data_IF_574852291578
#
_entry.id   IF_574852291578
#
_cell.length_a   1.000
_cell.length_b   1.000
_cell.length_c   1.000
_cell.angle_alpha   90.00
_cell.angle_beta   90.00
_cell.angle_gamma   90.00
#
_symmetry.space_group_name_H-M   'P 1'
#
loop_
_entity.id
_entity.type
_entity.pdbx_description
1 polymer ?
#
# COMPACT_ATOMS: atom_id res chain seq x y z
N UNK A 1 -0.06 -11.44 5.66
CA UNK A 1 -1.04 -11.25 6.77
C UNK A 1 -0.97 -11.54 7.99
N UNK A 2 0.19 -10.90 8.35
CA UNK A 2 -0.12 -10.74 9.69
C UNK A 2 0.45 -9.28 10.33
N UNK A 3 -0.10 -8.21 9.81
CA UNK A 3 0.06 -6.41 9.73
C UNK A 3 -1.57 -6.07 9.79
N UNK A 4 -2.42 -7.09 9.44
CA UNK A 4 -3.61 -6.24 9.22
C UNK A 4 -4.51 -6.26 10.56
N UNK A 5 -3.92 -6.66 11.55
CA UNK A 5 -4.70 -6.21 12.90
C UNK A 5 -4.52 -5.07 13.69
N UNK A 6 -4.24 -4.14 13.25
CA UNK A 6 -3.58 -3.42 14.24
C UNK A 6 -3.59 -1.65 13.10
N UNK A 7 -4.54 -0.75 13.67
CA UNK A 7 -4.81 0.55 13.71
C UNK A 7 -5.50 0.85 12.42
N UNK A 8 -6.09 2.52 12.53
CA UNK A 8 -6.27 3.52 11.57
C UNK A 8 -5.31 3.69 10.70
N UNK A 9 -5.14 3.25 9.48
CA UNK A 9 -4.33 3.81 8.32
C UNK A 9 -4.79 4.52 8.08
N UNK A 10 -3.51 5.84 7.84
CA UNK A 10 -3.63 7.09 7.14
C UNK A 10 -2.30 6.90 6.08
N UNK A 11 -2.53 7.00 4.95
CA UNK A 11 -1.57 6.73 3.57
C UNK A 11 -1.24 7.80 3.06
N UNK A 12 0.16 7.50 2.43
CA UNK A 12 0.55 8.51 1.10
C UNK A 12 1.28 7.87 -0.05
N UNK A 13 1.49 9.02 -0.89
CA UNK A 13 1.24 9.12 -2.22
C UNK A 13 2.75 8.62 -3.13
N UNK A 14 2.75 7.65 -4.25
CA UNK A 14 3.50 8.53 -5.30
C UNK A 14 3.24 6.94 -6.33
N UNK A 15 2.76 7.22 -7.64
CA UNK A 15 2.57 6.45 -8.83
C UNK A 15 3.71 6.74 -10.08
N UNK A 16 4.87 5.98 -10.57
CA UNK A 16 5.99 6.17 -11.28
C UNK A 16 5.78 6.65 -12.61
N UNK A 17 4.37 6.71 -13.28
CA UNK A 17 3.98 7.07 -14.58
C UNK A 17 4.01 8.55 -14.91
N UNK A 18 4.45 9.24 -13.65
CA UNK A 18 4.12 10.63 -13.37
C UNK A 18 5.76 10.87 -13.63
N UNK A 19 6.53 11.74 -14.59
CA UNK A 19 7.87 12.26 -14.49
C UNK A 19 8.27 12.36 -12.60
N UNK A 20 9.16 11.82 -12.62
CA UNK A 20 9.98 12.56 -10.88
C UNK A 20 10.16 14.11 -11.08
N UNK A 21 8.86 14.59 -10.66
CA UNK A 21 9.20 15.34 -9.41
C UNK A 21 9.41 14.54 -8.15
N UNK A 22 10.25 14.80 -7.70
CA UNK A 22 10.58 14.15 -6.07
C UNK A 22 9.58 14.98 -5.33
N UNK A 23 8.21 14.73 -4.92
CA UNK A 23 7.85 15.33 -4.39
C UNK A 23 8.18 15.72 -2.84
N UNK A 24 8.70 16.25 -2.59
CA UNK A 24 9.43 16.92 -1.17
C UNK A 24 8.25 16.51 -0.54
N UNK A 25 7.72 15.78 0.10
CA UNK A 25 6.64 15.33 1.19
C UNK A 25 7.12 16.54 2.18
N UNK A 26 6.95 17.88 2.02
CA UNK A 26 7.01 18.85 3.17
C UNK A 26 5.67 19.37 3.27
N UNK A 27 6.05 18.19 5.03
CA UNK A 27 5.12 18.91 5.75
C UNK A 27 3.51 19.87 5.26
N UNK A 28 2.58 18.91 4.73
CA UNK A 28 1.12 19.53 4.61
C UNK A 28 0.96 19.13 6.30
N UNK A 29 0.97 19.91 7.62
CA UNK A 29 0.50 20.47 8.92
C UNK A 29 0.07 19.18 9.34
N UNK A 30 0.52 17.83 9.55
CA UNK A 30 -0.35 17.19 10.75
C UNK A 30 0.53 16.96 12.14
N UNK A 31 0.07 17.70 13.25
CA UNK A 31 0.98 18.28 14.07
C UNK A 31 2.47 17.62 14.44
N UNK A 32 3.01 17.90 14.43
CA UNK A 32 4.12 17.68 15.27
C UNK A 32 5.36 16.65 14.17
N UNK A 33 6.41 17.65 13.93
CA UNK A 33 7.31 17.05 13.21
C UNK A 33 7.44 15.47 13.25
N UNK A 34 6.55 14.16 12.96
CA UNK A 34 7.53 12.79 13.48
C UNK A 34 8.30 12.33 12.23
N UNK A 35 8.91 11.85 12.99
CA UNK A 35 9.79 10.85 12.00
C UNK A 35 9.32 10.54 11.26
N UNK A 36 9.49 9.79 9.65
CA UNK A 36 9.38 8.51 9.01
C UNK A 36 10.52 7.72 8.89
N UNK A 37 10.41 6.53 9.65
CA UNK A 37 11.04 5.73 9.41
C UNK A 37 10.79 4.57 8.38
N UNK A 38 11.76 3.99 7.50
CA UNK A 38 11.57 3.29 5.94
C UNK A 38 12.42 2.67 5.80
N UNK A 39 12.16 1.15 5.52
CA UNK A 39 13.65 0.41 5.05
C UNK A 39 14.09 0.87 3.94
N UNK A 40 15.34 0.23 3.79
CA UNK A 40 16.23 0.76 2.99
C UNK A 40 15.45 0.45 1.29
N UNK A 41 14.99 -0.21 0.67
CA UNK A 41 14.22 -0.90 -0.11
C UNK A 41 12.88 0.00 -0.90
N UNK A 42 12.30 0.86 -0.04
CA UNK A 42 11.31 1.94 0.00
C UNK A 42 11.49 3.03 -0.85
N UNK A 43 12.96 3.75 -1.52
CA UNK A 43 12.76 4.49 -2.35
C UNK A 43 13.27 3.88 -3.74
N UNK A 44 13.90 2.38 -3.46
CA UNK A 44 14.25 1.71 -4.83
C UNK A 44 12.68 1.33 -5.66
N UNK A 45 11.51 1.24 -4.97
CA UNK A 45 10.22 0.83 -5.59
C UNK A 45 9.81 1.52 -6.93
N UNK A 46 9.60 0.48 -7.84
CA UNK A 46 9.16 1.37 -9.09
C UNK A 46 7.85 0.60 -10.02
N UNK A 47 6.46 1.14 -9.71
CA UNK A 47 5.69 -0.14 -10.96
C UNK A 47 5.70 -0.38 -11.71
N UNK A 48 5.72 -1.57 -12.13
CA UNK A 48 6.14 -2.07 -13.53
C UNK A 48 4.94 -2.33 -13.96
N UNK A 49 4.04 -1.33 -14.01
CA UNK A 49 2.66 -1.29 -14.85
C UNK A 49 2.70 -2.46 -15.55
N UNK A 50 2.13 -2.33 -16.57
CA UNK A 50 2.19 -3.50 -17.90
C UNK A 50 2.40 -4.53 -18.03
N UNK A 51 3.45 -4.58 -17.10
CA UNK A 51 4.64 -5.52 -17.65
C UNK A 51 4.10 -6.56 -16.18
N UNK A 52 3.20 -6.29 -14.93
CA UNK A 52 3.00 -6.58 -13.67
C UNK A 52 1.94 -7.82 -13.53
N UNK A 53 2.52 -9.06 -13.03
CA UNK A 53 2.12 -10.27 -13.51
C UNK A 53 0.67 -10.35 -13.12
N UNK A 54 0.53 -9.48 -11.71
CA UNK A 54 -1.09 -9.74 -11.14
C UNK A 54 -1.32 -8.10 -11.15
N UNK A 55 -2.44 -8.09 -11.02
CA UNK A 55 -3.20 -6.29 -11.20
C UNK A 55 -3.39 -5.95 -10.17
N UNK A 56 -3.15 -4.85 -9.13
CA UNK A 56 -3.40 -4.43 -8.01
C UNK A 56 -5.30 -3.93 -8.47
N UNK A 57 -5.60 -3.69 -9.81
CA UNK A 57 -6.84 -3.42 -10.24
C UNK A 57 -7.87 -4.81 -10.16
N UNK A 58 -7.43 -5.86 -9.66
CA UNK A 58 -7.94 -6.96 -9.43
C UNK A 58 -8.64 -7.60 -7.92
N UNK A 59 -9.39 -8.39 -7.88
CA UNK A 59 -9.70 -9.24 -6.43
C UNK A 59 -9.77 -8.80 -5.06
N UNK A 60 -9.48 -7.15 -4.74
CA UNK A 60 -9.80 -6.66 -4.00
C UNK A 60 -10.71 -5.49 -3.70
N UNK A 61 -10.89 -4.71 -2.20
CA UNK A 61 -11.56 -4.11 -1.92
C UNK A 61 -10.59 -2.54 -2.38
N UNK A 62 -11.26 -2.09 -3.34
CA UNK A 62 -10.22 -0.42 -3.60
C UNK A 62 -11.23 0.31 -3.11
N UNK A 63 -10.84 1.15 -2.21
CA UNK A 63 -11.46 2.26 -1.35
C UNK A 63 -11.59 3.71 -2.29
N UNK A 64 -12.02 4.01 -1.95
CA UNK A 64 -12.51 5.68 -2.59
C UNK A 64 -12.36 6.54 -1.66
N UNK A 65 -11.80 7.61 -1.32
CA UNK A 65 -11.81 8.58 -0.43
C UNK A 65 -13.05 9.56 -0.47
N UNK A 66 -13.37 10.43 0.39
CA UNK A 66 -14.49 11.16 0.25
C UNK A 66 -13.93 12.50 -0.67
N UNK A 67 -12.87 12.58 -0.77
CA UNK A 67 -12.26 13.69 -1.56
C UNK A 67 -12.59 13.19 -3.24
N UNK A 68 -11.81 12.29 -3.17
CA UNK A 68 -11.59 11.76 -4.98
C UNK A 68 -13.27 11.72 -5.27
N UNK A 69 -14.12 10.90 -4.47
CA UNK A 69 -15.76 11.00 -4.53
C UNK A 69 -16.38 12.26 -5.14
N UNK A 70 -15.78 13.24 -4.13
CA UNK A 70 -16.35 15.11 -4.32
C UNK A 70 -16.11 14.93 -6.05
N UNK A 71 -14.23 15.16 -6.66
CA UNK A 71 -13.88 15.27 -7.75
C UNK A 71 -14.51 14.51 -8.95
N UNK A 72 -14.69 13.35 -8.80
CA UNK A 72 -15.28 12.63 -9.91
C UNK A 72 -17.08 12.55 -9.94
N UNK A 73 -17.47 14.00 -9.31
CA UNK A 73 -19.32 13.61 -9.58
C UNK A 73 -18.88 14.62 -11.30
N UNK A 74 -18.07 15.47 -11.66
CA UNK A 74 -18.05 16.22 -12.78
C UNK A 74 -17.44 15.73 -13.71
N UNK A 75 -16.84 14.74 -13.19
CA UNK A 75 -16.12 14.15 -14.54
C UNK A 75 -16.36 12.78 -15.37
N UNK A 76 -16.22 12.95 -16.71
CA UNK A 76 -17.00 11.99 -17.59
C UNK A 76 -16.12 10.85 -17.74
N UNK A 77 -16.27 9.61 -17.45
CA UNK A 77 -15.45 8.29 -17.67
C UNK A 77 -14.93 8.48 -19.88
N UNK A 78 -14.02 7.70 -19.57
CA UNK A 78 -13.14 7.86 -20.99
C UNK A 78 -14.30 7.08 -21.77
N UNK A 79 -14.10 7.33 -22.64
CA UNK A 79 -15.24 6.24 -24.24
C UNK A 79 -15.04 4.78 -23.90
N UNK A 80 -13.62 4.64 -23.57
CA UNK A 80 -13.23 3.72 -23.82
C UNK A 80 -13.97 2.22 -22.60
N UNK A 81 -14.28 2.91 -21.56
CA UNK A 81 -14.10 2.76 -20.02
C UNK A 81 -15.98 1.88 -20.43
N UNK A 82 -16.00 0.23 -19.79
CA UNK A 82 -17.59 0.05 -20.11
C UNK A 82 -18.45 -0.25 -19.02
N UNK A 83 -19.86 0.17 -20.06
CA UNK A 83 -20.73 0.85 -18.76
C UNK A 83 -21.35 2.25 -19.05
N UNK A 84 -20.66 3.01 -20.24
CA UNK A 84 -21.30 4.37 -20.47
C UNK A 84 -21.73 5.25 -19.01
N UNK A 85 -21.14 5.19 -17.68
CA UNK A 85 -21.82 5.46 -16.61
C UNK A 85 -21.91 7.47 -17.15
N UNK A 86 -22.69 8.26 -16.23
CA UNK A 86 -22.46 9.54 -16.39
C UNK A 86 -21.86 10.19 -15.97
N UNK A 87 -20.63 10.29 -15.01
CA UNK A 87 -19.82 10.40 -14.29
C UNK A 87 -18.59 9.40 -13.50
N UNK A 88 -17.41 9.70 -13.02
CA UNK A 88 -16.93 8.32 -12.12
C UNK A 88 -17.89 7.60 -11.30
N UNK A 89 -18.10 9.17 -10.24
CA UNK A 89 -19.26 8.42 -9.36
C UNK A 89 -19.59 7.21 -9.54
N UNK A 90 -20.63 6.95 -10.55
CA UNK A 90 -21.22 5.90 -10.61
C UNK A 90 -20.78 4.58 -10.91
N UNK A 91 -19.16 4.49 -11.23
CA UNK A 91 -18.91 3.61 -10.70
C UNK A 91 -18.16 2.74 -9.48
N UNK A 92 -18.82 3.44 -8.32
CA UNK A 92 -18.54 3.61 -6.97
C UNK A 92 -19.73 3.22 -6.10
N UNK A 93 -19.89 2.21 -5.02
CA UNK A 93 -21.03 1.32 -3.98
C UNK A 93 -20.37 1.95 -2.58
N UNK A 94 -21.23 1.75 -2.17
CA UNK A 94 -20.81 2.08 -0.46
C UNK A 94 -21.21 0.72 0.05
N UNK A 95 -20.29 -0.10 1.01
CA UNK A 95 -20.11 -0.97 1.07
C UNK A 95 -19.70 -1.65 2.53
N UNK A 96 -20.08 -1.82 4.04
CA UNK A 96 -19.75 -2.09 5.00
C UNK A 96 -19.67 -0.22 5.46
N UNK A 97 -20.33 0.76 5.27
CA UNK A 97 -19.72 1.93 5.63
C UNK A 97 -18.89 2.98 4.83
N UNK A 98 -18.16 1.80 3.80
CA UNK A 98 -17.17 2.26 3.61
C UNK A 98 -17.82 1.98 1.79
N UNK A 99 -16.97 3.69 0.78
CA UNK A 99 -17.08 3.96 -0.25
C UNK A 99 -16.26 2.82 -1.16
N UNK A 100 -16.74 2.47 -2.32
CA UNK A 100 -15.60 1.72 -2.48
C UNK A 100 -15.79 1.51 -4.43
N UNK A 101 -14.73 1.17 -5.43
CA UNK A 101 -14.86 0.59 -6.91
C UNK A 101 -15.70 -0.47 -6.90
N UNK A 102 -16.69 -0.34 -7.85
CA UNK A 102 -17.87 -0.78 -7.99
C UNK A 102 -17.24 -2.47 -8.90
N UNK A 103 -16.53 -3.39 -8.54
CA UNK A 103 -15.63 -4.42 -9.21
C UNK A 103 -16.89 -4.69 -10.73
N UNK A 104 -16.30 -5.33 -11.88
CA UNK A 104 -16.88 -6.04 -12.80
C UNK A 104 -17.55 -7.77 -12.13
N UNK A 105 -17.92 -7.91 -13.16
CA UNK A 105 -18.64 -9.75 -13.18
C UNK A 105 -16.80 -10.67 -13.08
N UNK A 106 -16.17 -9.99 -13.52
CA UNK A 106 -14.56 -11.04 -13.28
C UNK A 106 -13.75 -9.98 -12.57
N UNK A 107 -14.01 -9.84 -11.21
CA UNK A 107 -13.70 -8.84 -9.91
C UNK A 107 -12.77 -7.71 -10.91
N UNK A 108 -12.63 -7.20 -12.02
CA UNK A 108 -11.60 -6.28 -12.25
C UNK A 108 -12.13 -4.73 -12.20
N UNK A 109 -11.09 -4.13 -12.00
CA UNK A 109 -11.75 -2.65 -11.76
C UNK A 109 -12.24 -1.99 -13.29
N UNK A 110 -13.35 -1.40 -13.31
CA UNK A 110 -14.00 -1.00 -14.74
C UNK A 110 -12.81 -0.14 -15.45
N UNK A 111 -12.15 0.41 -14.45
CA UNK A 111 -11.10 1.41 -15.32
C UNK A 111 -9.68 0.61 -16.15
N UNK A 112 -9.16 -0.77 -15.24
CA UNK A 112 -8.47 -1.24 -16.35
C UNK A 112 -8.48 -2.08 -17.62
N UNK A 113 -7.64 -1.52 -18.53
CA UNK A 113 -7.62 -1.25 -19.88
C UNK A 113 -7.20 -2.88 -20.16
N UNK A 114 -7.37 -3.48 -20.92
CA UNK A 114 -6.86 -4.89 -21.94
C UNK A 114 -5.68 -4.86 -22.07
N UNK A 115 -5.03 -3.54 -22.38
CA UNK A 115 -3.10 -3.73 -21.85
C UNK A 115 -2.67 -3.53 -20.66
N UNK A 116 -3.67 -3.51 -19.65
CA UNK A 116 -2.99 -4.04 -18.14
C UNK A 116 -2.99 -2.32 -17.35
N UNK A 117 -3.30 -1.08 -18.56
CA UNK A 117 -2.87 0.08 -17.78
C UNK A 117 -4.71 0.73 -17.45
N UNK A 118 -4.26 1.44 -16.19
CA UNK A 118 -5.24 2.00 -16.30
C UNK A 118 -6.09 3.30 -16.90
N UNK A 119 -7.33 3.41 -17.25
CA UNK A 119 -7.96 4.26 -18.78
C UNK A 119 -8.17 5.34 -17.23
N UNK A 120 -7.76 5.88 -16.44
CA UNK A 120 -8.25 6.98 -15.89
C UNK A 120 -6.73 7.89 -15.77
N UNK A 121 -5.53 6.71 -15.07
CA UNK A 121 -4.21 7.47 -15.77
C UNK A 121 -3.96 7.93 -17.00
N UNK A 122 -4.42 6.81 -18.08
CA UNK A 122 -4.20 6.85 -19.27
C UNK A 122 -4.92 8.60 -19.96
N UNK A 123 -6.02 8.85 -19.38
CA UNK A 123 -6.67 9.96 -19.80
C UNK A 123 -6.84 11.43 -18.94
N UNK A 124 -6.29 11.19 -17.43
CA UNK A 124 -6.37 12.26 -16.56
C UNK A 124 -4.89 12.76 -16.27
N UNK A 125 -4.41 11.34 -16.07
CA UNK A 125 -2.97 11.00 -15.03
C UNK A 125 -3.57 10.84 -13.71
N UNK A 126 -2.31 10.38 -12.75
CA UNK A 126 -2.63 10.02 -11.49
C UNK A 126 -3.38 10.82 -10.44
N UNK A 127 -3.45 12.01 -10.85
CA UNK A 127 -4.57 12.73 -9.66
C UNK A 127 -5.79 12.90 -9.63
N UNK A 128 -6.18 11.77 -10.71
CA UNK A 128 -7.39 11.52 -10.78
C UNK A 128 -7.79 10.16 -10.18
N UNK A 129 -6.48 9.46 -9.62
CA UNK A 129 -6.74 8.15 -8.77
C UNK A 129 -7.60 7.89 -7.09
N UNK A 130 -8.05 7.43 -6.74
CA UNK A 130 -8.11 7.47 -5.19
C UNK A 130 -6.95 7.23 -4.24
N UNK A 131 -7.20 8.07 -3.17
CA UNK A 131 -6.09 8.05 -2.40
C UNK A 131 -5.36 6.58 -2.52
N UNK A 132 -6.20 5.55 -2.17
CA UNK A 132 -6.20 4.11 -2.05
C UNK A 132 -4.79 3.21 -2.89
N UNK A 133 -5.11 4.55 -4.69
CA UNK A 133 -4.51 3.42 -5.79
C UNK A 133 -3.33 4.91 -6.11
N UNK A 134 -3.54 5.44 -5.32
CA UNK A 134 -1.63 6.57 -6.00
C UNK A 134 -1.20 5.78 -4.64
N UNK A 135 -1.25 5.28 -3.04
CA UNK A 135 -0.63 4.66 -2.23
C UNK A 135 0.27 3.27 -2.52
N UNK A 136 -1.13 2.57 -3.04
CA UNK A 136 -0.27 1.08 -3.22
C UNK A 136 1.40 0.68 -4.49
N UNK A 137 1.93 0.32 -3.58
CA UNK A 137 1.89 -0.88 -2.21
C UNK A 137 1.91 -0.63 -0.93
N UNK A 138 2.54 1.04 -1.01
CA UNK A 138 3.07 1.24 0.29
C UNK A 138 1.60 1.50 1.41
N UNK A 139 2.52 1.00 2.59
CA UNK A 139 1.44 1.32 3.59
C UNK A 139 2.22 2.30 4.67
N UNK A 140 1.29 2.96 5.01
CA UNK A 140 2.30 4.06 6.66
C UNK A 140 1.57 3.68 7.85
N UNK A 141 2.21 3.29 8.85
CA UNK A 141 1.95 2.76 10.39
C UNK A 141 2.15 4.04 11.34
N UNK A 142 1.30 4.93 11.61
CA UNK A 142 1.47 5.61 12.80
C UNK A 142 1.50 5.30 14.71
N UNK A 143 2.63 5.54 14.75
CA UNK A 143 2.77 5.24 16.16
C UNK A 143 3.05 6.67 16.87
N UNK A 144 3.21 6.70 18.45
CA UNK A 144 2.98 7.94 19.48
C UNK A 144 4.25 9.32 18.81
N UNK A 145 5.41 8.48 18.78
CA UNK A 145 6.22 9.65 18.17
C UNK A 145 7.01 9.06 17.19
N UNK A 146 6.57 8.43 16.16
CA UNK A 146 7.15 8.20 15.01
C UNK A 146 5.77 7.86 13.67
N UNK A 147 6.90 7.59 12.73
CA UNK A 147 5.38 6.91 11.62
C UNK A 147 6.64 5.89 11.19
N UNK A 148 6.17 4.42 10.50
CA UNK A 148 6.98 4.04 10.01
C UNK A 148 6.02 3.39 8.49
N UNK A 149 7.13 3.29 7.42
CA UNK A 149 6.66 3.28 5.99
C UNK A 149 6.78 1.91 6.02
N UNK A 150 6.21 0.60 5.67
CA UNK A 150 6.64 -0.56 4.33
C UNK A 150 6.03 -0.59 3.19
N UNK A 151 5.85 -1.82 2.47
CA UNK A 151 5.64 -2.41 1.35
C UNK A 151 4.43 -3.34 1.91
N UNK A 152 3.62 -3.21 0.64
CA UNK A 152 2.70 -4.40 0.59
C UNK A 152 3.12 -6.08 0.09
N UNK A 153 3.37 -7.15 0.42
CA UNK A 153 4.04 -8.42 -0.37
C UNK A 153 3.48 -8.67 -1.57
N UNK A 154 1.86 -8.18 -1.62
CA UNK A 154 1.28 -8.62 -2.73
C UNK A 154 1.86 -8.24 -3.85
N UNK A 155 2.40 -7.06 -3.61
CA UNK A 155 3.21 -6.56 -5.03
C UNK A 155 3.98 -7.22 -5.47
N UNK A 156 3.90 -8.20 -6.87
CA UNK A 156 4.92 -8.22 -7.55
C UNK A 156 6.29 -7.40 -7.21
N UNK A 157 6.42 -6.36 -8.16
CA UNK A 157 7.30 -5.58 -8.14
C UNK A 157 7.84 -4.99 -6.77
N UNK A 158 7.45 -5.44 -5.38
CA UNK A 158 8.38 -5.50 -3.97
C UNK A 158 8.61 -6.80 -3.85
N UNK A 159 7.95 -8.09 -4.14
CA UNK A 159 8.31 -9.18 -4.06
C UNK A 159 10.20 -9.06 -4.73
N UNK A 160 9.82 -8.22 -6.07
CA UNK A 160 10.91 -8.46 -6.94
C UNK A 160 12.61 -7.93 -6.53
N UNK A 161 12.16 -6.87 -5.57
CA UNK A 161 12.90 -5.98 -5.22
C UNK A 161 13.43 -7.01 -3.59
N UNK A 162 12.54 -7.55 -3.25
CA UNK A 162 13.02 -8.57 -2.03
C UNK A 162 13.84 -9.77 -2.41
N UNK A 163 13.75 -10.16 -3.49
CA UNK A 163 14.78 -11.12 -4.29
C UNK A 163 15.79 -10.91 -4.29
N UNK A 164 16.08 -9.99 -5.09
CA UNK A 164 17.58 -9.29 -5.18
C UNK A 164 18.45 -8.76 -4.17
N UNK A 165 17.41 -8.44 -2.63
CA UNK A 165 18.58 -8.20 -1.77
C UNK A 165 18.71 -9.89 -0.46
N UNK A 166 19.51 -9.82 -0.25
CA UNK A 166 20.75 -10.58 0.84
C UNK A 166 20.00 -10.66 2.03
N UNK A 167 19.63 -9.26 2.76
CA UNK A 167 19.03 -8.38 3.77
C UNK A 167 18.31 -7.65 3.50
N UNK A 168 17.12 -7.00 4.35
CA UNK A 168 16.36 -5.82 4.59
C UNK A 168 17.03 -4.93 5.51
N UNK A 169 17.52 -3.91 5.42
CA UNK A 169 17.44 -3.63 6.64
C UNK A 169 16.44 -2.16 7.01
N UNK A 170 15.76 -2.49 8.25
CA UNK A 170 14.61 -1.76 9.13
C UNK A 170 15.88 -0.40 9.81
N UNK A 171 15.51 0.63 9.99
CA UNK A 171 16.08 1.77 10.85
C UNK A 171 15.21 1.40 12.14
N UNK A 172 16.52 1.23 13.04
CA UNK A 172 16.45 1.29 14.49
C UNK A 172 15.43 2.71 15.05
N UNK A 173 14.62 2.38 15.87
CA UNK A 173 13.38 3.79 17.01
C UNK A 173 14.35 3.80 18.03
N UNK A 174 15.14 5.34 18.30
CA UNK A 174 15.22 5.01 20.15
C UNK A 174 14.77 4.58 20.77
N UNK A 175 13.33 4.72 21.13
CA UNK A 175 12.36 4.16 21.79
C UNK A 175 11.71 3.21 21.90
N UNK A 176 12.27 2.37 20.98
CA UNK A 176 11.87 1.03 20.94
C UNK A 176 12.09 0.30 22.45
N UNK A 177 12.77 0.18 22.76
CA UNK A 177 13.71 -0.75 23.88
C UNK A 177 12.68 -0.86 25.32
N UNK A 178 11.48 -0.42 25.29
CA UNK A 178 10.74 -0.15 26.41
C UNK A 178 9.58 -0.54 26.25
N UNK A 179 8.61 -0.66 24.75
CA UNK A 179 7.36 -0.98 24.54
C UNK A 179 7.18 -2.31 24.17
N UNK A 180 6.33 -3.03 24.99
CA UNK A 180 6.25 -4.62 25.10
C UNK A 180 6.44 -5.29 23.29
N UNK A 181 5.39 -4.01 22.52
CA UNK A 181 4.88 -4.53 20.86
C UNK A 181 6.27 -4.75 19.88
N UNK A 182 7.03 -3.40 20.39
CA UNK A 182 8.61 -3.58 19.91
C UNK A 182 9.46 -4.36 20.33
N UNK A 183 9.12 -4.90 21.59
CA UNK A 183 9.91 -6.35 22.10
C UNK A 183 10.52 -7.81 21.20
N UNK A 184 8.67 -7.63 21.17
CA UNK A 184 8.10 -8.69 20.52
C UNK A 184 8.51 -8.86 19.02
N UNK A 185 8.23 -7.46 18.23
CA UNK A 185 8.62 -7.48 16.70
C UNK A 185 10.20 -8.16 16.67
N UNK A 186 10.92 -7.40 17.25
CA UNK A 186 12.23 -7.26 17.46
C UNK A 186 12.95 -8.62 17.68
N UNK A 187 12.40 -9.58 18.66
CA UNK A 187 12.53 -10.94 18.92
C UNK A 187 12.02 -11.96 17.89
N UNK A 188 10.99 -11.14 16.98
CA UNK A 188 10.42 -12.22 15.88
C UNK A 188 11.42 -12.12 14.60
N UNK A 189 11.55 -10.60 14.07
CA UNK A 189 12.77 -10.36 13.42
C UNK A 189 14.22 -10.86 13.51
N UNK A 190 14.61 -11.13 15.06
CA UNK A 190 16.08 -11.72 14.67
C UNK A 190 15.62 -13.11 14.59
N UNK A 191 14.65 -13.35 14.80
CA UNK A 191 14.46 -14.94 14.48
C UNK A 191 14.03 -15.59 13.42
N UNK A 192 13.62 -14.59 12.32
CA UNK A 192 13.68 -14.47 10.57
C UNK A 192 15.04 -14.00 9.85
N UNK A 193 15.84 -13.65 10.78
CA UNK A 193 17.40 -12.86 10.51
C UNK A 193 18.32 -14.16 10.84
N UNK A 194 17.86 -14.82 11.83
CA UNK A 194 18.77 -16.34 12.14
C UNK A 194 19.44 -17.23 11.01
N UNK A 195 20.41 -16.72 10.08
CA UNK A 195 20.90 -17.73 8.99
C UNK A 195 21.48 -19.28 9.49
N UNK A 196 20.80 -19.45 10.73
CA UNK A 196 21.36 -20.63 11.19
C UNK A 196 19.85 -22.15 11.59
N UNK A 197 18.56 -20.89 11.04
CA UNK A 197 17.58 -21.46 11.10
C UNK A 197 16.56 -21.69 9.85
N UNK A 198 16.28 -22.67 9.62
CA UNK A 198 15.14 -22.94 7.92
C UNK A 198 14.31 -22.31 8.23
N UNK A 199 13.31 -22.07 7.38
CA UNK A 199 12.01 -21.10 7.09
C UNK A 199 11.02 -22.10 8.41
N UNK A 200 11.07 -23.03 8.42
CA UNK A 200 9.72 -23.77 8.90
C UNK A 200 10.24 -23.83 10.26
N UNK A 201 11.35 -24.01 10.57
CA UNK A 201 11.84 -23.61 12.46
C UNK A 201 11.47 -22.08 12.91
N UNK A 202 11.80 -20.92 11.92
CA UNK A 202 11.46 -19.97 12.14
C UNK A 202 10.19 -19.44 12.15
N UNK A 203 9.30 -19.62 10.95
CA UNK A 203 8.15 -19.90 11.27
C UNK A 203 7.33 -20.55 12.70
N UNK A 204 7.48 -21.55 13.14
CA UNK A 204 7.06 -22.65 14.02
C UNK A 204 7.58 -21.50 15.05
N UNK A 205 8.64 -21.05 16.12
CA UNK A 205 9.49 -20.41 17.23
C UNK A 205 8.50 -19.15 16.71
N UNK A 206 8.40 -18.62 15.93
CA UNK A 206 7.81 -17.30 16.00
C UNK A 206 6.24 -17.28 16.49
N UNK A 207 5.62 -18.22 16.04
CA UNK A 207 4.31 -18.59 16.26
C UNK A 207 3.96 -18.93 17.89
N UNK A 208 5.12 -19.37 18.60
CA UNK A 208 5.36 -19.48 20.13
C UNK A 208 5.22 -18.30 20.48
N UNK A 209 6.41 -17.71 19.98
CA UNK A 209 6.57 -16.25 20.58
C UNK A 209 5.38 -15.81 20.50
N UNK A 210 4.51 -15.46 19.50
CA UNK A 210 3.60 -14.67 19.51
C UNK A 210 2.02 -15.11 20.59
N UNK A 211 2.49 -16.62 20.52
CA UNK A 211 0.91 -17.28 21.62
C UNK A 211 1.49 -17.21 22.97
N UNK A 212 2.57 -16.58 23.38
CA UNK A 212 3.20 -16.57 24.76
C UNK A 212 2.27 -14.95 25.05
N UNK A 213 1.82 -14.14 24.34
CA UNK A 213 1.73 -12.86 24.31
C UNK A 213 0.07 -12.51 24.78
N UNK A 214 -0.77 -14.16 24.46
CA UNK A 214 -1.95 -14.08 24.62
C UNK A 214 -2.26 -14.54 26.40
#
# INVERSE_FOLDING_TARGET
AFLCLWGKIKQVNSCPFCKQETLELENKEYGGNMELLKPDYYDEFTCIADKCTISCCREWKINIDDETYRNWKTIQPPSEVPGHRSCLQAYTMKKDGSRIMKMTEEHDCPFLAKNRLCYLVSAYGDSMLSETCQIFPREIHEFQDHKEATMMPCCPAVLDIWKEKKRIAFPETPKEKEQPLFLVRRKVMDLIMDPEKTPEETLLESFYVLKELH
#
